data_IF_762076270431
#
_entry.id   IF_762076270431
#
_cell.length_a   1.000
_cell.length_b   1.000
_cell.length_c   1.000
_cell.angle_alpha   90.00
_cell.angle_beta   90.00
_cell.angle_gamma   90.00
#
_symmetry.space_group_name_H-M   'P 1'
#
loop_
_entity.id
_entity.type
_entity.pdbx_description
1 polymer ?
#
# COMPACT_ATOMS: atom_id res chain seq x y z
N UNK A 1 1.79 17.04 -10.96
CA UNK A 1 1.90 16.79 -9.38
C UNK A 1 1.98 16.92 -8.24
N UNK A 2 3.54 17.68 -7.93
CA UNK A 2 4.27 18.17 -6.60
C UNK A 2 4.16 19.65 -7.05
N UNK A 3 3.98 20.26 -7.91
CA UNK A 3 3.77 21.87 -7.34
C UNK A 3 3.17 22.55 -6.26
N UNK A 4 2.70 21.74 -5.34
CA UNK A 4 1.70 21.91 -4.19
C UNK A 4 2.74 22.13 -3.07
N UNK A 5 2.93 23.60 -2.14
CA UNK A 5 4.26 23.52 -0.95
C UNK A 5 3.31 22.90 0.17
N UNK A 6 2.17 22.79 0.36
CA UNK A 6 1.77 22.15 1.78
C UNK A 6 1.94 20.54 1.69
N UNK A 7 2.40 19.80 0.45
CA UNK A 7 2.67 18.40 0.63
C UNK A 7 1.18 17.86 0.32
N UNK A 8 1.50 16.71 0.44
CA UNK A 8 0.28 15.71 0.04
C UNK A 8 0.39 14.00 0.80
N UNK A 9 -0.90 13.34 0.59
CA UNK A 9 -0.78 11.83 0.90
C UNK A 9 -1.00 11.40 -0.69
N UNK A 10 -0.40 10.33 -1.12
CA UNK A 10 -0.45 9.80 -3.02
C UNK A 10 -0.32 8.23 -1.92
N UNK A 11 -1.11 7.40 -2.60
CA UNK A 11 -1.86 5.95 -2.32
C UNK A 11 -1.72 5.56 -4.05
N UNK A 12 -0.54 4.87 -3.91
CA UNK A 12 -0.74 4.04 -5.55
C UNK A 12 -1.57 2.17 -5.05
N UNK A 13 -2.23 2.12 -6.03
CA UNK A 13 -2.91 0.65 -5.71
C UNK A 13 -2.64 -0.60 -6.27
N UNK A 14 -0.92 -0.23 -7.20
CA UNK A 14 0.08 -1.17 -7.64
C UNK A 14 0.74 -1.94 -6.91
N UNK A 15 0.79 -2.86 -6.39
CA UNK A 15 1.56 -4.08 -6.04
C UNK A 15 3.21 -4.73 -6.42
N UNK A 16 2.73 -4.28 -7.91
CA UNK A 16 3.89 -4.89 -8.89
C UNK A 16 4.22 -3.46 -9.72
N UNK A 17 4.89 -3.49 -10.15
CA UNK A 17 6.54 -3.36 -8.99
C UNK A 17 6.52 -2.92 -8.24
N UNK A 18 7.23 -3.60 -7.00
CA UNK A 18 7.75 -2.81 -5.34
C UNK A 18 9.22 -1.89 -5.45
N UNK A 19 9.21 -1.10 -5.36
CA UNK A 19 8.30 0.17 -5.06
C UNK A 19 7.69 0.69 -6.79
N UNK A 20 6.52 0.80 -6.68
CA UNK A 20 5.55 1.32 -8.07
C UNK A 20 6.00 2.86 -8.49
N UNK A 21 6.25 2.80 -9.61
CA UNK A 21 7.29 3.66 -10.43
C UNK A 21 6.92 5.70 -10.15
N UNK A 22 5.23 5.43 -9.39
CA UNK A 22 4.74 6.66 -8.61
C UNK A 22 5.58 6.66 -7.49
N UNK A 23 5.59 5.85 -6.62
CA UNK A 23 6.46 5.86 -5.49
C UNK A 23 7.90 5.99 -5.72
N UNK A 24 8.41 5.67 -6.70
CA UNK A 24 9.76 6.10 -7.20
C UNK A 24 9.32 7.61 -7.18
N UNK A 25 8.74 8.14 -7.77
CA UNK A 25 8.65 9.53 -8.15
C UNK A 25 9.28 9.83 -6.84
N UNK A 26 7.83 10.24 -6.54
CA UNK A 26 7.98 10.86 -4.88
C UNK A 26 9.16 10.49 -4.25
N UNK A 27 9.63 9.33 -3.66
CA UNK A 27 10.96 9.37 -3.10
C UNK A 27 11.73 10.34 -3.99
N UNK A 28 12.06 10.22 -4.97
CA UNK A 28 12.95 10.74 -6.27
C UNK A 28 12.91 12.15 -5.84
N UNK A 29 11.70 13.00 -5.75
CA UNK A 29 11.33 14.34 -5.93
C UNK A 29 10.82 15.45 -4.74
N UNK A 30 10.23 14.09 -3.75
CA UNK A 30 9.67 14.71 -2.59
C UNK A 30 10.30 15.44 -1.75
N UNK A 31 10.06 16.96 -1.45
CA UNK A 31 10.24 17.84 -0.05
C UNK A 31 9.46 16.61 1.12
N UNK A 32 10.25 17.15 2.12
CA UNK A 32 9.20 16.39 3.49
C UNK A 32 7.97 16.58 3.95
N UNK A 33 7.32 16.78 3.03
CA UNK A 33 5.92 17.56 2.95
C UNK A 33 4.71 15.95 2.01
N UNK A 34 5.25 15.32 0.94
CA UNK A 34 4.69 14.23 0.44
C UNK A 34 5.26 13.06 0.86
N UNK A 35 3.92 11.98 1.16
CA UNK A 35 4.16 10.73 2.14
C UNK A 35 3.33 10.30 1.02
N UNK A 36 4.06 8.96 0.65
CA UNK A 36 3.86 8.06 -0.30
C UNK A 36 3.15 6.67 0.65
N UNK A 37 2.24 6.23 0.17
CA UNK A 37 1.87 4.80 0.14
C UNK A 37 1.56 3.54 -0.29
N UNK A 38 2.06 2.92 -0.44
CA UNK A 38 2.14 1.62 -1.29
C UNK A 38 0.95 0.83 -1.18
N UNK A 39 0.28 0.13 -2.34
CA UNK A 39 -0.36 -0.45 -2.63
C UNK A 39 -0.84 -1.40 -1.66
N UNK A 40 0.44 -2.76 -1.08
CA UNK A 40 0.39 -3.29 -0.31
C UNK A 40 -0.35 -3.62 0.90
N UNK A 41 -0.37 -2.49 1.70
CA UNK A 41 -1.27 -2.22 2.69
C UNK A 41 -2.58 -2.32 2.18
N UNK A 42 -3.23 -1.74 0.72
CA UNK A 42 -4.52 -1.66 -0.04
C UNK A 42 -4.52 -3.25 0.12
N UNK A 43 -3.79 -3.58 -0.50
CA UNK A 43 -3.83 -5.19 -0.75
C UNK A 43 -4.31 -6.20 0.55
N UNK A 44 -3.98 -6.14 1.62
CA UNK A 44 -4.22 -6.49 2.59
C UNK A 44 -5.25 -5.90 3.64
N UNK A 45 -5.43 -5.12 3.91
CA UNK A 45 -6.97 -4.65 4.05
C UNK A 45 -8.44 -4.72 3.60
N UNK A 46 -8.45 -4.76 2.45
CA UNK A 46 -9.92 -5.17 1.13
C UNK A 46 -9.65 -7.02 1.39
N UNK A 47 -8.31 -7.62 1.22
CA UNK A 47 -8.48 -9.53 1.37
C UNK A 47 -8.86 -9.73 3.26
N UNK A 48 -8.36 -8.77 4.17
CA UNK A 48 -8.87 -9.23 5.26
C UNK A 48 -10.11 -8.85 5.98
N UNK A 49 -10.83 -7.96 4.86
CA UNK A 49 -12.71 -7.41 5.03
C UNK A 49 -13.47 -8.24 4.09
N UNK A 50 -12.55 -9.00 2.58
CA UNK A 50 -13.05 -10.39 2.14
C UNK A 50 -13.00 -11.11 2.90
N UNK A 51 -12.37 -11.67 3.61
CA UNK A 51 -12.26 -13.08 4.60
C UNK A 51 -13.43 -12.70 5.84
N UNK A 52 -13.43 -11.54 6.23
CA UNK A 52 -14.20 -11.79 7.30
C UNK A 52 -15.98 -11.79 6.58
N UNK A 53 -15.95 -10.81 5.66
CA UNK A 53 -17.47 -10.80 4.98
C UNK A 53 -18.13 -12.22 4.27
N UNK A 54 -17.23 -13.39 4.08
CA UNK A 54 -17.51 -14.27 3.76
C UNK A 54 -17.11 -15.36 4.50
N UNK A 55 -16.58 -15.44 5.65
CA UNK A 55 -16.55 -15.98 6.99
C UNK A 55 -17.29 -16.13 8.23
N UNK A 56 -17.37 -14.83 8.27
CA UNK A 56 -17.82 -14.18 9.54
C UNK A 56 -16.74 -14.22 10.67
N UNK A 57 -15.83 -14.55 10.51
CA UNK A 57 -14.51 -14.79 11.20
C UNK A 57 -13.60 -14.05 11.23
N UNK A 58 -13.07 -14.00 12.33
CA UNK A 58 -11.24 -13.11 12.30
C UNK A 58 -10.55 -12.94 11.32
N UNK A 59 -10.25 -12.58 10.62
CA UNK A 59 -9.16 -12.32 9.76
C UNK A 59 -7.48 -12.58 10.41
N UNK A 60 -6.64 -13.70 10.03
CA UNK A 60 -5.51 -14.22 10.31
C UNK A 60 -4.31 -13.45 9.92
N UNK A 61 -4.78 -12.44 10.48
CA UNK A 61 -3.83 -10.48 9.75
C UNK A 61 -2.62 -11.32 9.63
N UNK A 62 -1.78 -11.88 10.84
CA UNK A 62 -0.36 -11.85 10.77
C UNK A 62 0.10 -12.96 9.14
N UNK A 63 -0.84 -14.18 9.69
CA UNK A 63 -0.33 -15.14 8.35
C UNK A 63 -0.41 -14.88 7.09
N UNK A 64 -1.85 -14.27 7.16
CA UNK A 64 -1.79 -13.56 5.33
C UNK A 64 -0.71 -11.99 5.16
N UNK A 65 -0.51 -11.61 6.00
CA UNK A 65 0.50 -10.88 5.59
C UNK A 65 2.21 -11.19 5.20
N UNK A 66 2.29 -12.28 6.24
CA UNK A 66 3.41 -12.97 5.87
C UNK A 66 3.26 -13.67 4.59
N UNK A 67 2.20 -14.21 4.19
CA UNK A 67 2.39 -14.71 3.04
C UNK A 67 2.20 -14.23 2.01
N UNK A 68 1.72 -12.64 2.07
CA UNK A 68 2.00 -11.95 1.29
C UNK A 68 2.82 -11.27 0.55
N UNK A 69 3.49 -10.81 1.84
CA UNK A 69 5.18 -10.32 2.08
C UNK A 69 5.85 -11.27 0.96
N UNK A 70 5.76 -12.83 1.60
CA UNK A 70 6.43 -13.62 0.55
C UNK A 70 6.36 -13.56 -0.80
N UNK A 71 5.16 -13.30 -0.76
CA UNK A 71 5.17 -13.20 -2.67
C UNK A 71 5.02 -12.25 -3.58
N UNK A 72 5.68 -11.51 -2.52
CA UNK A 72 5.72 -10.07 -3.48
C UNK A 72 6.77 -9.11 -3.42
N UNK A 73 7.70 -9.71 -2.45
CA UNK A 73 8.90 -9.31 -2.20
C UNK A 73 10.22 -10.22 -2.38
#
# INVERSE_FOLDING_TARGET
LFASKSGGIIVDMAYRPAPAPLIRLVQSVSCREWRAIEGNGGLLEQGYRQFIVWTTMKAPQDIIQRMVCEKYH
#
